data_IF_628931516490
#
_entry.id   IF_628931516490
#
_cell.length_a   1.000
_cell.length_b   1.000
_cell.length_c   1.000
_cell.angle_alpha   90.00
_cell.angle_beta   90.00
_cell.angle_gamma   90.00
#
_symmetry.space_group_name_H-M   'P 1'
#
loop_
_entity.id
_entity.type
_entity.pdbx_description
1 polymer ?
#
# COMPACT_ATOMS: atom_id res chain seq x y z
N UNK A 1 -12.04 2.39 18.64
CA UNK A 1 -11.18 3.70 18.36
C UNK A 1 -10.83 3.78 16.92
N UNK A 2 -9.74 2.21 16.04
CA UNK A 2 -9.75 2.05 14.66
C UNK A 2 -11.01 2.15 13.80
N UNK A 3 -12.12 1.70 14.30
CA UNK A 3 -13.26 1.56 13.79
C UNK A 3 -14.04 2.94 13.77
N UNK A 4 -13.53 3.79 14.68
CA UNK A 4 -14.05 5.29 14.43
C UNK A 4 -13.19 6.45 13.55
N UNK A 5 -12.15 5.88 13.51
CA UNK A 5 -11.19 6.21 12.32
C UNK A 5 -11.50 5.60 10.58
N UNK A 6 -11.85 4.73 10.66
CA UNK A 6 -12.63 4.02 9.26
C UNK A 6 -13.78 4.66 9.19
N UNK A 7 -14.50 4.92 10.03
CA UNK A 7 -16.04 5.76 9.38
C UNK A 7 -15.36 7.16 9.48
N UNK A 8 -14.94 7.97 9.85
CA UNK A 8 -14.07 9.61 9.63
C UNK A 8 -13.47 9.28 8.32
N UNK A 9 -12.89 8.21 7.68
CA UNK A 9 -12.33 8.58 6.46
C UNK A 9 -13.23 8.30 5.60
N UNK A 10 -14.47 7.93 5.65
CA UNK A 10 -15.61 7.50 4.55
C UNK A 10 -17.06 7.83 5.34
N UNK A 11 -17.33 9.06 5.12
CA UNK A 11 -18.40 9.50 6.07
C UNK A 11 -19.81 9.47 5.07
N UNK A 12 -19.70 8.97 3.87
CA UNK A 12 -20.46 8.77 2.82
C UNK A 12 -21.42 6.94 3.66
N UNK A 13 -21.22 6.58 4.66
CA UNK A 13 -22.32 5.35 4.13
C UNK A 13 -22.94 5.54 5.62
N UNK A 14 -24.62 5.56 4.92
CA UNK A 14 -25.50 6.53 5.36
C UNK A 14 -26.28 5.60 6.84
N UNK A 15 -25.28 5.21 7.73
CA UNK A 15 -25.63 4.17 8.84
C UNK A 15 -25.36 5.23 9.99
N UNK A 16 -26.25 4.93 10.92
CA UNK A 16 -26.21 5.82 12.54
C UNK A 16 -25.00 4.81 13.17
N UNK A 17 -23.98 5.47 13.76
CA UNK A 17 -22.74 5.14 14.87
C UNK A 17 -23.47 3.49 15.32
N UNK A 18 -24.21 2.69 15.78
CA UNK A 18 -25.00 2.79 16.07
C UNK A 18 -25.38 1.01 15.84
N UNK A 19 -25.17 1.50 14.66
CA UNK A 19 -25.94 0.47 12.97
C UNK A 19 -24.69 0.26 12.90
N UNK A 20 -23.71 0.78 12.46
CA UNK A 20 -22.27 0.40 12.05
C UNK A 20 -21.46 -0.28 12.52
N UNK A 21 -21.33 -0.12 14.16
CA UNK A 21 -20.97 -0.74 15.24
C UNK A 21 -21.30 -2.39 15.57
N UNK A 22 -23.32 -2.34 15.11
CA UNK A 22 -23.75 -3.39 14.90
C UNK A 22 -22.93 -4.15 13.33
N UNK A 23 -22.97 -3.87 12.64
CA UNK A 23 -22.70 -4.49 11.46
C UNK A 23 -21.18 -4.71 11.24
N UNK A 24 -20.32 -3.88 11.77
CA UNK A 24 -18.88 -4.49 11.95
C UNK A 24 -18.87 -5.68 12.86
N UNK A 25 -19.26 -5.59 14.01
CA UNK A 25 -19.06 -6.58 15.38
C UNK A 25 -19.95 -8.59 14.70
N UNK A 26 -20.44 -8.12 13.91
CA UNK A 26 -21.39 -9.13 13.41
C UNK A 26 -20.16 -9.48 12.00
N UNK A 27 -19.61 -8.51 11.19
CA UNK A 27 -18.60 -8.90 10.39
C UNK A 27 -17.26 -9.60 10.81
N UNK A 28 -17.02 -8.89 11.95
CA UNK A 28 -15.72 -9.56 12.71
C UNK A 28 -15.79 -10.63 13.43
N UNK A 29 -16.91 -10.99 13.75
CA UNK A 29 -17.85 -12.36 14.35
C UNK A 29 -17.64 -13.22 13.91
N UNK A 30 -17.91 -13.06 12.08
CA UNK A 30 -18.07 -13.86 10.93
C UNK A 30 -16.53 -14.11 10.49
N UNK A 31 -15.65 -13.51 10.15
CA UNK A 31 -13.99 -13.08 9.56
C UNK A 31 -13.14 -14.22 10.63
N UNK A 32 -13.64 -14.17 12.23
CA UNK A 32 -13.27 -14.83 13.16
C UNK A 32 -13.49 -16.14 13.46
N UNK A 33 -15.11 -16.47 12.91
CA UNK A 33 -15.41 -17.58 12.67
C UNK A 33 -14.92 -18.57 11.54
N UNK A 34 -13.80 -17.96 10.26
CA UNK A 34 -13.91 -18.25 9.28
C UNK A 34 -13.00 -19.51 9.06
N UNK A 35 -13.06 -20.41 8.15
CA UNK A 35 -12.62 -21.38 8.15
C UNK A 35 -11.17 -21.14 7.43
N UNK A 36 -10.54 -20.03 7.64
CA UNK A 36 -9.14 -19.41 7.01
C UNK A 36 -8.00 -20.60 6.30
N UNK A 37 -7.99 -21.42 7.35
CA UNK A 37 -6.88 -22.60 7.46
C UNK A 37 -7.39 -23.56 6.52
N UNK A 38 -8.55 -23.54 5.79
CA UNK A 38 -8.85 -24.81 4.95
C UNK A 38 -8.04 -24.58 3.44
N UNK A 39 -7.81 -23.49 3.38
CA UNK A 39 -6.99 -22.67 2.55
C UNK A 39 -5.69 -22.39 2.35
N UNK A 40 -5.07 -21.79 3.57
CA UNK A 40 -3.85 -21.14 3.81
C UNK A 40 -3.56 -21.79 4.92
N UNK A 41 -1.99 -21.99 4.93
CA UNK A 41 -1.56 -22.24 6.44
C UNK A 41 -0.40 -21.60 6.77
N UNK A 42 -0.29 -20.87 8.39
CA UNK A 42 0.82 -19.96 8.45
C UNK A 42 0.65 -19.85 9.86
N UNK A 43 1.62 -18.97 10.55
CA UNK A 43 1.50 -18.63 12.25
C UNK A 43 0.30 -18.37 13.25
N UNK A 44 0.25 -18.31 13.85
CA UNK A 44 -0.94 -18.17 14.68
C UNK A 44 -0.78 -16.35 14.50
N UNK A 45 0.21 -15.62 14.58
CA UNK A 45 0.35 -14.16 14.74
C UNK A 45 0.36 -13.56 13.21
N UNK A 46 0.16 -14.97 12.28
CA UNK A 46 0.32 -14.33 11.23
C UNK A 46 -1.25 -14.76 10.51
N UNK A 47 -1.97 -15.33 10.98
CA UNK A 47 -3.53 -15.79 10.85
C UNK A 47 -4.06 -14.61 11.82
N UNK A 48 -3.71 -14.26 12.73
CA UNK A 48 -4.53 -13.30 13.68
C UNK A 48 -4.29 -11.43 12.62
N UNK A 49 -2.71 -11.83 12.38
CA UNK A 49 -2.99 -10.19 11.10
C UNK A 49 -3.54 -10.50 10.18
N UNK A 50 -3.64 -11.59 9.59
CA UNK A 50 -5.04 -12.17 8.49
C UNK A 50 -6.02 -11.58 8.87
N UNK A 51 -6.86 -12.00 10.31
CA UNK A 51 -8.18 -12.09 10.00
C UNK A 51 -8.18 -10.22 10.56
N UNK A 52 -7.16 -9.33 10.93
CA UNK A 52 -7.48 -8.23 11.12
C UNK A 52 -7.55 -7.47 9.75
N UNK A 53 -6.58 -7.93 9.32
CA UNK A 53 -6.71 -7.34 8.01
C UNK A 53 -8.12 -7.80 7.37
N UNK A 54 -8.85 -8.28 7.18
CA UNK A 54 -10.09 -8.81 6.25
C UNK A 54 -11.16 -8.16 7.03
N UNK A 55 -10.82 -8.20 8.02
CA UNK A 55 -12.01 -7.02 9.04
C UNK A 55 -11.77 -5.76 8.48
N UNK A 56 -10.46 -4.91 8.46
CA UNK A 56 -10.30 -3.49 7.85
C UNK A 56 -10.68 -3.77 5.98
N UNK A 57 -10.46 -5.03 6.00
CA UNK A 57 -11.27 -4.89 4.21
C UNK A 57 -12.50 -5.13 4.44
N UNK A 58 -13.02 -5.59 5.26
CA UNK A 58 -14.88 -5.69 5.33
C UNK A 58 -15.53 -4.98 5.35
N UNK A 59 -15.15 -3.41 5.89
CA UNK A 59 -15.70 -2.37 6.29
C UNK A 59 -16.29 -1.67 5.07
N UNK A 60 -15.67 -1.76 3.71
CA UNK A 60 -15.61 -1.08 2.28
C UNK A 60 -15.55 -2.23 1.12
N UNK A 61 -15.55 -3.60 1.70
CA UNK A 61 -15.43 -4.63 0.37
C UNK A 61 -16.19 -5.38 0.81
N UNK A 62 -16.93 -6.66 -0.02
CA UNK A 62 -17.46 -7.49 0.29
C UNK A 62 -16.60 -8.68 -0.69
N UNK A 63 -16.76 -9.66 0.18
CA UNK A 63 -16.01 -11.09 -0.06
C UNK A 63 -16.67 -11.90 -1.14
N UNK A 64 -16.26 -11.30 -2.43
CA UNK A 64 -16.32 -12.16 -3.89
C UNK A 64 -15.70 -12.48 -4.89
N UNK A 65 -16.27 -13.30 -5.74
CA UNK A 65 -15.19 -12.91 -6.96
C UNK A 65 -15.11 -11.06 -7.59
N UNK A 66 -15.77 -10.50 -7.28
CA UNK A 66 -15.43 -9.45 -7.69
C UNK A 66 -14.71 -8.28 -6.59
N UNK A 67 -14.25 -8.79 -5.78
CA UNK A 67 -12.84 -8.05 -4.51
C UNK A 67 -11.56 -8.14 -5.39
N UNK A 68 -11.55 -9.24 -6.70
CA UNK A 68 -10.46 -9.36 -7.34
C UNK A 68 -10.45 -7.81 -8.41
N UNK A 69 -10.83 -7.28 -8.68
CA UNK A 69 -10.88 -6.18 -9.50
C UNK A 69 -10.16 -5.11 -8.75
N UNK A 70 -10.73 -4.79 -7.54
CA UNK A 70 -9.95 -3.77 -6.45
C UNK A 70 -8.71 -4.06 -6.33
N UNK A 71 -8.73 -2.96 -4.96
CA UNK A 71 -6.92 -2.60 -4.27
C UNK A 71 -6.54 -3.52 -3.21
N UNK A 72 -7.82 -4.30 -2.92
CA UNK A 72 -8.32 -4.86 -1.23
C UNK A 72 -6.87 -6.34 -1.64
N UNK A 73 -6.50 -7.14 -3.11
CA UNK A 73 -5.28 -7.90 -2.94
C UNK A 73 -3.89 -7.20 -2.80
N UNK A 74 -3.52 -6.07 -3.40
CA UNK A 74 -2.49 -5.16 -3.24
C UNK A 74 -2.35 -4.69 -1.62
N UNK A 75 -3.06 -4.24 -0.79
CA UNK A 75 -3.40 -3.92 0.47
C UNK A 75 -2.95 -5.41 1.13
N UNK A 76 -3.79 -6.37 1.23
CA UNK A 76 -3.42 -7.48 1.85
C UNK A 76 -1.98 -8.54 1.77
N UNK A 77 -1.60 -7.90 0.59
CA UNK A 77 -0.21 -8.54 0.10
C UNK A 77 0.91 -7.31 0.78
N UNK A 78 0.43 -6.23 1.14
CA UNK A 78 1.75 -5.17 1.40
C UNK A 78 1.63 -5.21 3.20
N UNK A 79 0.06 -5.93 3.68
CA UNK A 79 0.29 -5.83 5.05
C UNK A 79 0.83 -7.72 5.45
N UNK A 80 0.24 -8.54 4.74
CA UNK A 80 1.22 -9.66 4.94
C UNK A 80 2.74 -10.67 4.15
N UNK A 81 3.58 -8.94 3.87
CA UNK A 81 4.48 -9.12 3.17
C UNK A 81 5.57 -9.56 4.39
N UNK A 82 5.32 -9.62 5.50
CA UNK A 82 6.08 -10.04 6.45
C UNK A 82 6.20 -11.38 6.95
N UNK A 83 5.01 -12.19 6.74
CA UNK A 83 4.56 -13.54 7.14
C UNK A 83 4.71 -14.55 5.46
N UNK A 84 5.26 -15.55 5.98
CA UNK A 84 4.81 -16.61 5.78
C UNK A 84 3.72 -17.26 5.45
N UNK A 85 2.66 -17.77 4.35
CA UNK A 85 1.70 -18.41 4.07
C UNK A 85 1.62 -19.99 2.93
N UNK A 86 1.99 -20.67 3.60
CA UNK A 86 1.27 -21.73 2.32
C UNK A 86 0.01 -22.26 1.89
N UNK A 87 -0.16 -22.50 0.54
CA UNK A 87 -1.23 -22.59 0.05
C UNK A 87 -1.57 -24.11 0.38
N UNK A 88 -2.61 -24.49 0.88
CA UNK A 88 -3.18 -25.74 1.06
C UNK A 88 -3.91 -26.46 -0.06
N UNK A 89 -4.67 -25.95 -0.85
CA UNK A 89 -5.50 -26.32 -2.09
C UNK A 89 -5.49 -25.28 -3.81
N UNK A 90 -4.39 -25.06 -3.78
CA UNK A 90 -3.95 -23.59 -4.74
C UNK A 90 -5.24 -24.15 -5.88
N UNK A 91 -5.51 -25.75 -6.76
CA UNK A 91 -5.82 -25.60 -7.76
C UNK A 91 -7.34 -25.60 -7.71
N UNK A 92 -7.61 -25.98 -6.43
CA UNK A 92 -9.30 -25.74 -5.86
C UNK A 92 -9.17 -24.48 -6.14
N UNK A 93 -8.84 -23.25 -5.75
CA UNK A 93 -9.04 -21.78 -5.57
C UNK A 93 -9.13 -21.49 -7.73
N UNK A 94 -7.85 -21.95 -8.37
CA UNK A 94 -7.70 -21.43 -9.29
C UNK A 94 -9.08 -22.01 -10.01
N UNK A 95 -10.02 -22.94 -9.89
CA UNK A 95 -10.72 -23.64 -10.53
C UNK A 95 -11.93 -22.64 -10.19
N UNK A 96 -12.83 -22.48 -9.20
CA UNK A 96 -13.21 -21.99 -8.59
C UNK A 96 -13.04 -20.17 -9.43
N UNK A 97 -11.84 -19.94 -9.50
CA UNK A 97 -11.81 -18.35 -10.11
C UNK A 97 -12.07 -18.03 -11.77
N UNK A 98 -11.71 -19.25 -12.14
CA UNK A 98 -11.90 -19.10 -13.59
C UNK A 98 -13.52 -19.95 -13.99
N UNK A 99 -13.99 -20.80 -13.23
CA UNK A 99 -15.75 -21.20 -13.25
C UNK A 99 -16.38 -19.30 -13.16
N UNK A 100 -15.69 -18.57 -12.50
CA UNK A 100 -16.58 -17.24 -11.60
C UNK A 100 -16.11 -16.29 -13.15
N UNK A 101 -14.92 -16.32 -13.25
CA UNK A 101 -14.26 -15.00 -14.54
C UNK A 101 -15.47 -16.09 -15.96
N UNK A 102 -16.14 -17.54 -16.36
CA UNK A 102 -15.93 -17.65 -17.13
C UNK A 102 -17.75 -17.43 -17.30
N UNK A 103 -17.91 -17.40 -15.98
CA UNK A 103 -19.78 -17.00 -15.77
C UNK A 103 -19.83 -15.72 -16.29
N UNK A 104 -19.45 -14.79 -15.42
CA UNK A 104 -19.38 -13.28 -15.64
C UNK A 104 -19.40 -13.27 -17.06
N UNK A 105 -18.04 -13.65 -17.51
CA UNK A 105 -17.80 -13.30 -18.96
C UNK A 105 -18.76 -13.46 -19.97
N UNK A 106 -19.76 -13.77 -19.44
CA UNK A 106 -21.15 -14.24 -20.60
C UNK A 106 -22.10 -12.49 -20.30
N UNK A 107 -21.86 -12.10 -19.25
CA UNK A 107 -23.00 -10.99 -18.75
C UNK A 107 -21.97 -9.61 -18.93
N UNK A 108 -21.11 -9.27 -18.63
CA UNK A 108 -20.30 -8.72 -19.01
C UNK A 108 -18.91 -8.77 -19.79
N UNK A 109 -18.49 -7.85 -21.06
CA UNK A 109 -17.23 -7.84 -21.39
C UNK A 109 -16.50 -7.55 -21.06
N UNK A 110 -16.02 -6.29 -19.75
CA UNK A 110 -15.30 -6.48 -18.65
C UNK A 110 -14.26 -7.97 -18.42
N UNK A 111 -14.79 -8.93 -17.63
CA UNK A 111 -14.75 -10.47 -17.53
C UNK A 111 -14.50 -11.24 -18.12
N UNK A 112 -14.92 -11.27 -19.47
CA UNK A 112 -14.51 -12.45 -20.77
C UNK A 112 -13.43 -11.22 -21.32
N UNK A 113 -12.52 -10.65 -21.34
CA UNK A 113 -10.96 -9.86 -21.13
C UNK A 113 -10.41 -10.41 -19.98
N UNK A 114 -10.44 -11.35 -18.88
CA UNK A 114 -9.94 -12.29 -18.29
C UNK A 114 -9.17 -13.45 -18.48
N UNK A 115 -7.94 -13.14 -18.77
CA UNK A 115 -7.19 -14.62 -19.16
C UNK A 115 -7.50 -15.82 -18.38
N UNK A 116 -7.78 -17.10 -18.72
CA UNK A 116 -7.96 -18.51 -17.85
C UNK A 116 -6.70 -18.78 -17.49
N UNK A 117 -6.79 -19.00 -16.29
CA UNK A 117 -5.37 -19.04 -15.39
C UNK A 117 -5.07 -20.68 -15.29
N UNK A 118 -3.61 -20.85 -15.80
CA UNK A 118 -3.51 -22.95 -15.99
C UNK A 118 -3.16 -23.24 -14.04
N UNK A 119 -2.94 -24.57 -13.48
CA UNK A 119 -3.52 -25.20 -12.74
C UNK A 119 -2.20 -24.37 -11.77
N UNK A 120 -0.84 -23.89 -12.14
CA UNK A 120 0.10 -23.98 -10.94
C UNK A 120 0.18 -22.22 -11.48
N UNK A 121 -0.97 -21.62 -11.61
CA UNK A 121 -0.56 -20.22 -12.02
C UNK A 121 -0.81 -19.11 -10.46
N UNK A 122 -1.20 -19.77 -9.36
CA UNK A 122 -0.69 -19.21 -8.37
C UNK A 122 -0.09 -19.96 -7.24
N UNK A 123 0.73 -19.17 -6.41
CA UNK A 123 2.36 -19.92 -5.48
C UNK A 123 2.03 -19.79 -3.93
N UNK A 124 2.58 -20.31 -3.26
CA UNK A 124 2.95 -20.12 -1.80
C UNK A 124 3.02 -18.83 -1.98
N UNK A 125 2.57 -17.35 -0.88
CA UNK A 125 2.93 -16.64 -0.83
C UNK A 125 3.71 -16.85 0.69
N UNK A 126 4.99 -16.69 -0.02
CA UNK A 126 6.46 -16.80 1.12
C UNK A 126 7.53 -15.95 0.46
N UNK A 127 8.25 -14.83 1.34
CA UNK A 127 9.04 -14.15 1.43
C UNK A 127 10.78 -14.80 0.08
N UNK A 128 10.83 -15.08 -0.71
CA UNK A 128 12.06 -15.35 -0.84
C UNK A 128 13.04 -15.37 0.04
N UNK A 129 14.44 -16.32 0.61
CA UNK A 129 15.17 -16.24 1.20
C UNK A 129 16.39 -15.45 0.61
N UNK A 130 16.52 -13.85 0.79
CA UNK A 130 17.25 -13.26 0.44
C UNK A 130 17.57 -11.83 1.31
N UNK A 131 18.59 -11.91 1.92
CA UNK A 131 19.10 -10.94 3.02
C UNK A 131 18.76 -9.79 2.58
N UNK A 132 18.92 -8.97 1.70
CA UNK A 132 18.29 -7.29 1.81
C UNK A 132 16.47 -7.81 1.89
N UNK A 133 16.02 -8.38 1.62
CA UNK A 133 14.82 -8.23 1.77
C UNK A 133 13.91 -8.84 2.71
N UNK A 134 14.78 -9.77 3.78
CA UNK A 134 14.84 -10.21 4.67
C UNK A 134 14.79 -8.62 5.81
N UNK A 135 15.79 -8.01 5.63
CA UNK A 135 15.98 -6.82 6.54
C UNK A 135 14.80 -6.02 6.25
N UNK A 136 14.49 -6.16 5.13
CA UNK A 136 13.12 -4.72 5.15
C UNK A 136 11.84 -5.06 5.45
N UNK A 137 11.69 -6.77 5.65
CA UNK A 137 10.32 -7.45 6.30
C UNK A 137 10.52 -7.24 7.55
N UNK A 138 12.36 -7.59 8.16
CA UNK A 138 12.01 -7.85 9.63
C UNK A 138 11.69 -6.35 10.28
N UNK A 139 11.94 -4.97 9.66
CA UNK A 139 11.07 -3.58 9.91
C UNK A 139 10.06 -3.65 10.05
N UNK A 140 9.22 -4.41 8.87
CA UNK A 140 7.92 -3.81 8.24
C UNK A 140 7.14 -5.05 9.34
N UNK A 141 7.72 -5.56 10.30
CA UNK A 141 7.04 -6.57 10.73
C UNK A 141 6.65 -6.18 12.06
N UNK A 142 7.40 -4.95 12.47
CA UNK A 142 7.10 -4.26 13.54
C UNK A 142 6.28 -2.99 13.88
N UNK A 143 5.55 -3.07 12.58
CA UNK A 143 4.71 -2.05 12.28
C UNK A 143 3.18 -2.38 12.08
N UNK A 144 2.44 -1.64 12.86
CA UNK A 144 0.97 -1.90 12.87
C UNK A 144 0.45 -1.83 11.29
N UNK A 145 -0.57 -2.94 11.15
CA UNK A 145 -1.01 -3.36 9.36
C UNK A 145 -1.19 -2.01 9.02
N UNK A 146 -2.28 -1.00 8.98
CA UNK A 146 -2.41 0.07 8.59
C UNK A 146 -0.62 0.68 8.32
N UNK A 147 -0.08 1.26 9.16
CA UNK A 147 1.43 1.65 8.99
C UNK A 147 2.13 0.99 8.16
N UNK A 148 2.31 -0.48 8.15
CA UNK A 148 2.79 -1.32 7.63
C UNK A 148 2.37 -1.33 5.94
N UNK A 149 1.55 -1.31 5.78
CA UNK A 149 0.72 -0.90 4.55
C UNK A 149 1.34 0.51 3.55
N UNK A 150 1.29 1.72 4.33
CA UNK A 150 1.74 3.11 3.88
C UNK A 150 3.49 2.99 3.93
N UNK A 151 4.26 2.26 4.88
CA UNK A 151 5.39 1.76 4.71
C UNK A 151 6.10 1.10 3.43
N UNK A 152 5.15 -0.26 2.82
CA UNK A 152 5.53 -0.27 1.97
C UNK A 152 4.86 0.16 0.76
N UNK A 153 3.72 1.18 0.80
CA UNK A 153 3.26 2.53 -0.21
C UNK A 153 4.70 3.02 -0.84
N UNK A 154 5.22 3.67 0.40
CA UNK A 154 6.68 4.41 0.28
C UNK A 154 7.81 3.62 -0.41
N UNK A 155 8.04 2.46 0.33
CA UNK A 155 8.69 1.65 -0.64
C UNK A 155 8.78 1.22 -1.66
N UNK A 156 7.30 1.37 -2.54
CA UNK A 156 7.26 0.30 -3.80
C UNK A 156 8.01 2.02 -4.77
N UNK A 157 7.51 3.41 -4.07
CA UNK A 157 7.51 4.64 -4.61
C UNK A 157 9.08 4.93 -5.13
N UNK A 158 9.72 4.41 -3.62
CA UNK A 158 11.21 4.85 -4.20
C UNK A 158 11.92 3.51 -4.53
N UNK A 159 11.61 2.70 -4.69
CA UNK A 159 11.78 1.41 -5.58
C UNK A 159 12.05 1.53 -7.42
N UNK A 160 11.07 2.56 -7.43
CA UNK A 160 11.16 2.96 -8.85
C UNK A 160 11.44 3.84 -9.16
N UNK A 161 11.55 5.22 -8.42
CA UNK A 161 11.96 6.73 -8.15
C UNK A 161 12.95 6.52 -7.09
N UNK A 162 14.30 6.02 -7.01
CA UNK A 162 14.84 5.99 -6.04
C UNK A 162 15.53 7.26 -5.54
N UNK A 163 15.39 7.98 -6.59
CA UNK A 163 16.35 9.48 -6.10
C UNK A 163 15.04 11.03 -5.91
N UNK A 164 13.69 10.59 -5.85
CA UNK A 164 12.79 11.86 -5.99
C UNK A 164 12.43 12.08 -4.60
N UNK A 165 12.64 12.53 -3.79
CA UNK A 165 12.28 12.94 -2.35
C UNK A 165 10.71 13.21 -2.69
N UNK A 166 9.75 12.66 -1.60
CA UNK A 166 8.59 12.45 -1.07
C UNK A 166 8.07 12.93 0.37
N UNK A 167 7.00 13.36 0.87
CA UNK A 167 6.79 13.07 1.76
C UNK A 167 5.41 11.88 2.15
N UNK A 168 6.26 11.14 3.39
CA UNK A 168 5.18 10.10 3.80
C UNK A 168 3.40 10.22 3.44
N UNK A 169 3.25 11.46 3.75
CA UNK A 169 1.87 12.24 3.48
C UNK A 169 1.17 12.10 2.39
N UNK A 170 2.05 12.40 1.83
CA UNK A 170 1.83 11.78 -0.23
C UNK A 170 1.94 10.60 -0.95
N UNK A 171 2.74 9.62 -0.30
CA UNK A 171 2.41 8.77 -0.87
C UNK A 171 1.73 7.56 0.37
N UNK A 172 1.14 7.43 1.04
CA UNK A 172 -0.24 7.01 1.45
C UNK A 172 -1.40 7.09 0.34
N UNK A 173 -1.39 5.78 -0.15
CA UNK A 173 -2.52 5.45 -0.83
C UNK A 173 -4.25 6.04 -0.29
N UNK A 174 -4.91 6.21 -0.87
CA UNK A 174 -6.64 6.56 -0.43
C UNK A 174 -7.16 5.32 -0.02
N UNK A 175 -6.91 4.08 -0.81
CA UNK A 175 -7.01 2.81 -0.60
C UNK A 175 -6.22 2.15 1.29
N UNK A 176 -5.06 2.78 1.44
CA UNK A 176 -4.47 2.53 2.63
C UNK A 176 -4.98 3.73 3.71
N UNK A 177 -5.89 4.95 3.48
CA UNK A 177 -5.85 5.90 4.55
C UNK A 177 -7.77 5.54 4.86
N UNK A 178 -8.34 5.34 3.61
CA UNK A 178 -9.64 4.83 3.84
C UNK A 178 -10.16 3.64 5.01
N UNK A 179 -8.82 2.96 5.13
CA UNK A 179 -9.27 2.11 6.01
C UNK A 179 -8.27 2.43 7.52
N UNK A 180 -8.89 3.61 8.01
CA UNK A 180 -8.75 4.49 9.37
C UNK A 180 -7.08 4.62 9.63
N UNK A 181 -6.51 5.28 8.54
CA UNK A 181 -4.64 5.27 8.30
C UNK A 181 -4.70 6.37 9.38
N UNK A 182 -4.25 6.77 10.58
CA UNK A 182 -3.85 8.03 10.93
C UNK A 182 -1.94 8.60 10.46
N UNK A 183 -2.43 9.71 9.39
CA UNK A 183 -1.25 9.42 8.92
C UNK A 183 0.21 10.54 9.66
N UNK A 184 -0.33 11.32 10.44
CA UNK A 184 0.94 11.43 11.36
C UNK A 184 1.39 10.79 12.35
N UNK A 185 1.08 9.83 13.20
CA UNK A 185 1.31 8.00 13.82
C UNK A 185 1.86 8.01 12.92
N UNK A 186 1.40 7.35 11.76
CA UNK A 186 2.54 6.41 10.83
C UNK A 186 3.66 6.98 10.22
N UNK A 187 3.58 8.35 9.69
CA UNK A 187 4.69 9.12 9.53
C UNK A 187 5.67 8.72 10.49
N UNK A 188 5.18 9.08 11.88
CA UNK A 188 6.42 9.41 12.92
C UNK A 188 6.79 7.55 13.22
N UNK A 189 6.32 6.75 13.14
CA UNK A 189 6.18 5.38 13.54
C UNK A 189 7.10 4.73 12.07
N UNK A 190 6.91 5.22 10.87
CA UNK A 190 7.89 4.81 9.76
C UNK A 190 9.35 5.59 10.00
N UNK A 191 9.69 6.72 10.45
CA UNK A 191 10.53 7.17 10.40
C UNK A 191 11.58 6.61 11.42
N UNK A 192 10.88 6.07 12.02
CA UNK A 192 11.24 5.52 13.67
C UNK A 192 11.65 3.99 13.33
N UNK A 193 11.13 3.18 12.40
CA UNK A 193 12.30 2.33 11.90
C UNK A 193 13.38 2.37 10.60
N UNK A 194 13.83 3.28 10.72
CA UNK A 194 15.16 3.85 9.65
C UNK A 194 14.73 3.39 8.35
N UNK A 195 14.16 2.85 7.73
CA UNK A 195 13.36 2.10 6.43
C UNK A 195 13.76 3.47 5.21
N UNK A 196 13.22 4.60 6.12
CA UNK A 196 13.69 5.72 5.17
C UNK A 196 14.23 7.37 6.41
N UNK A 197 14.99 7.85 5.48
CA UNK A 197 15.42 9.03 6.34
C UNK A 197 15.15 10.37 5.68
N UNK A 198 15.51 11.34 6.61
CA UNK A 198 15.00 12.92 6.05
C UNK A 198 16.12 13.23 4.81
N UNK A 199 15.18 13.58 3.83
CA UNK A 199 15.80 13.81 2.87
C UNK A 199 16.85 14.66 2.60
N UNK A 200 17.90 15.10 2.10
CA UNK A 200 19.75 16.17 2.07
C UNK A 200 19.57 16.78 0.25
N UNK A 201 18.84 16.01 -0.70
CA UNK A 201 19.40 16.39 -2.19
C UNK A 201 17.98 16.95 -2.07
N UNK A 202 18.80 18.70 -2.16
CA UNK A 202 17.87 19.68 -2.90
C UNK A 202 17.25 19.51 -4.28
N UNK A 203 18.35 19.00 -5.09
CA UNK A 203 18.12 19.18 -6.85
C UNK A 203 17.15 17.84 -6.90
N UNK A 204 17.03 16.75 -6.44
CA UNK A 204 16.32 15.74 -6.62
C UNK A 204 14.95 16.12 -6.35
N UNK A 205 14.70 16.64 -5.03
CA UNK A 205 13.87 17.20 -4.50
C UNK A 205 13.04 18.20 -5.53
N UNK A 206 13.51 19.37 -5.84
CA UNK A 206 13.32 20.29 -7.11
C UNK A 206 13.00 19.61 -8.24
N UNK A 207 13.87 18.59 -8.91
CA UNK A 207 13.05 17.83 -9.70
C UNK A 207 11.60 17.21 -9.48
N UNK A 208 11.05 17.23 -8.82
CA UNK A 208 9.60 16.69 -8.36
C UNK A 208 8.70 17.92 -8.17
N UNK A 209 9.44 19.13 -8.55
CA UNK A 209 8.14 20.09 -8.30
C UNK A 209 7.53 20.68 -9.33
N UNK A 210 6.45 21.37 -10.12
CA UNK A 210 5.96 21.76 -10.82
C UNK A 210 6.88 22.96 -11.35
N UNK A 211 7.21 23.44 -12.86
CA UNK A 211 7.07 24.51 -13.11
C UNK A 211 6.31 26.26 -12.51
N UNK A 212 4.93 26.20 -11.74
CA UNK A 212 4.64 26.78 -11.48
C UNK A 212 4.96 26.64 -10.09
N UNK A 213 5.08 25.85 -9.41
CA UNK A 213 5.74 25.92 -8.12
C UNK A 213 7.09 26.36 -7.41
N UNK A 214 7.89 26.66 -8.57
CA UNK A 214 9.22 27.14 -8.44
C UNK A 214 9.18 28.61 -8.89
N UNK A 215 8.13 28.89 -9.80
CA UNK A 215 7.63 30.31 -10.01
C UNK A 215 7.01 30.79 -8.57
N UNK A 216 6.19 30.25 -8.19
CA UNK A 216 6.03 30.91 -6.79
C UNK A 216 6.79 30.93 -5.76
N UNK A 217 7.81 30.05 -5.99
CA UNK A 217 9.13 29.95 -4.52
C UNK A 217 9.93 31.11 -5.23
N UNK A 218 10.21 31.15 -5.88
CA UNK A 218 11.31 32.44 -6.59
C UNK A 218 10.72 33.41 -6.48
N UNK A 219 9.37 33.92 -6.85
CA UNK A 219 8.79 35.16 -6.26
C UNK A 219 8.13 35.37 -4.90
N UNK A 220 8.45 34.49 -4.30
CA UNK A 220 8.17 34.18 -2.66
C UNK A 220 9.55 35.21 -1.64
N UNK A 221 10.79 34.17 -2.58
CA UNK A 221 11.77 34.55 -2.34
C UNK A 221 12.42 36.12 -2.49
N UNK A 222 11.26 36.52 -3.13
CA UNK A 222 11.89 37.96 -3.90
C UNK A 222 12.55 38.25 -5.31
N UNK A 223 12.91 37.23 -6.13
CA UNK A 223 13.59 37.26 -7.04
C UNK A 223 12.27 37.01 -8.56
N UNK A 224 12.76 37.97 -8.94
CA UNK A 224 11.92 37.74 -10.35
C UNK A 224 12.43 36.97 -11.28
N UNK A 225 12.47 35.69 -11.43
CA UNK A 225 12.55 35.09 -12.66
C UNK A 225 11.74 35.16 -13.94
N UNK A 226 12.08 34.98 -15.28
CA UNK A 226 11.33 35.04 -16.14
C UNK A 226 10.74 34.65 -16.57
N UNK A 227 9.25 34.62 -16.92
CA UNK A 227 8.08 33.80 -17.21
C UNK A 227 8.12 32.91 -18.47
N UNK A 228 9.51 33.11 -19.56
CA UNK A 228 9.79 32.20 -20.29
C UNK A 228 10.56 30.83 -20.23
N UNK A 229 11.29 31.02 -18.69
CA UNK A 229 12.23 30.08 -18.34
C UNK A 229 11.28 28.68 -18.22
N UNK A 230 11.96 27.60 -18.68
CA UNK A 230 11.53 26.28 -18.58
C UNK A 230 12.07 25.80 -16.71
N UNK A 231 11.63 24.35 -16.63
CA UNK A 231 11.79 24.08 -15.61
C UNK A 231 13.03 23.97 -15.19
N UNK A 232 14.40 23.63 -15.93
CA UNK A 232 15.31 23.28 -15.51
C UNK A 232 16.27 24.43 -15.34
N UNK A 233 16.08 25.62 -15.57
CA UNK A 233 16.73 27.13 -15.63
C UNK A 233 15.95 27.98 -14.36
N UNK A 234 14.81 27.37 -13.98
CA UNK A 234 14.36 27.64 -12.82
C UNK A 234 14.83 26.89 -11.79
N UNK A 235 14.70 25.94 -11.73
CA UNK A 235 15.82 24.86 -10.51
C UNK A 235 16.69 25.33 -10.23
N UNK A 236 17.40 25.47 -11.29
CA UNK A 236 19.07 26.29 -11.10
C UNK A 236 19.37 27.34 -10.59
N UNK A 237 17.93 28.62 -10.70
CA UNK A 237 18.04 29.79 -10.12
C UNK A 237 17.69 29.47 -8.96
N UNK A 238 16.81 28.42 -8.30
CA UNK A 238 16.16 28.18 -6.85
C UNK A 238 17.30 27.87 -6.15
N UNK A 239 18.40 27.05 -6.75
CA UNK A 239 19.50 26.38 -6.26
C UNK A 239 20.94 27.30 -5.72
N UNK A 240 21.00 27.90 -6.72
CA UNK A 240 21.85 29.41 -6.80
C UNK A 240 21.82 30.00 -5.93
N UNK A 241 20.39 30.60 -6.03
CA UNK A 241 19.93 32.27 -5.09
C UNK A 241 19.28 31.61 -4.23
N UNK A 242 19.18 30.72 -3.51
CA UNK A 242 17.89 30.28 -2.62
C UNK A 242 18.81 29.37 -1.90
N UNK A 243 19.39 28.65 -1.66
CA UNK A 243 19.72 27.24 -0.97
C UNK A 243 19.23 27.07 0.34
N UNK A 244 19.74 28.36 1.05
CA UNK A 244 19.01 28.09 2.57
C UNK A 244 17.73 28.03 2.76
N UNK A 245 16.66 28.84 2.21
CA UNK A 245 15.87 28.80 2.33
C UNK A 245 15.00 27.52 1.65
N UNK A 246 15.79 27.03 0.80
CA UNK A 246 15.48 25.68 0.07
C UNK A 246 16.01 24.94 0.77
N UNK A 247 16.96 24.61 1.54
CA UNK A 247 16.99 23.14 3.16
C UNK A 247 15.89 23.58 4.06
N UNK A 248 15.65 25.01 4.66
CA UNK A 248 14.74 25.04 5.88
C UNK A 248 13.59 24.67 5.35
N UNK A 249 12.91 24.95 3.42
CA UNK A 249 11.77 24.39 3.21
C UNK A 249 11.62 22.93 3.28
N UNK A 250 12.74 22.53 2.76
CA UNK A 250 12.77 21.12 2.48
C UNK A 250 12.70 20.14 4.20
N UNK A 251 13.64 20.66 5.18
CA UNK A 251 13.29 20.26 6.70
C UNK A 251 11.92 20.13 6.86
N UNK A 252 11.04 21.52 6.77
CA UNK A 252 9.97 21.43 6.90
C UNK A 252 8.92 20.69 6.26
N UNK A 253 9.07 20.08 4.81
CA UNK A 253 8.30 19.70 4.64
C UNK A 253 8.05 18.34 4.69
N UNK A 254 8.86 17.61 5.97
CA UNK A 254 9.40 16.10 5.86
C UNK A 254 9.57 15.65 4.99
N UNK A 255 10.09 16.12 3.57
CA UNK A 255 10.55 15.57 2.88
C UNK A 255 11.19 13.81 3.58
N UNK A 256 11.32 12.75 2.92
CA UNK A 256 12.06 11.56 3.20
C UNK A 256 12.53 11.23 1.64
N UNK A 257 13.98 9.65 1.91
CA UNK A 257 14.14 9.54 0.62
C UNK A 257 14.69 8.20 1.31
N UNK A 258 14.45 6.95 0.64
CA UNK A 258 15.17 5.71 0.91
C UNK A 258 15.55 5.52 1.63
N UNK A 259 16.35 4.79 3.07
CA UNK A 259 17.91 4.62 3.52
C UNK A 259 18.38 3.98 2.41
N UNK A 260 19.69 4.35 1.85
CA UNK A 260 20.65 3.55 0.87
C UNK A 260 21.03 2.29 0.98
N UNK A 261 20.79 1.89 2.64
CA UNK A 261 21.58 0.60 2.79
C UNK A 261 19.94 -0.85 2.64
N UNK A 262 18.66 0.14 2.10
CA UNK A 262 17.74 -0.83 2.24
C UNK A 262 16.84 -0.60 0.47
N UNK A 263 17.74 -0.09 -0.76
CA UNK A 263 17.30 0.05 -1.75
C UNK A 263 17.40 -1.00 -2.29
N UNK A 264 18.09 -2.00 -1.79
CA UNK A 264 18.49 -3.30 -2.59
C UNK A 264 17.27 -4.18 -2.49
N UNK A 265 16.72 -4.37 -0.63
CA UNK A 265 15.89 -4.76 -0.35
C UNK A 265 14.25 -4.20 -0.60
N UNK A 266 14.49 -3.27 -0.94
CA UNK A 266 12.82 -2.04 -1.34
C UNK A 266 12.02 -2.81 -3.17
N UNK A 267 13.17 -3.47 -3.86
CA UNK A 267 13.14 -3.70 -5.12
C UNK A 267 12.67 -5.47 -4.71
N UNK A 268 13.06 -5.74 -4.06
CA UNK A 268 13.33 -7.38 -3.93
C UNK A 268 12.03 -7.28 -3.64
N UNK A 269 11.24 -6.27 -2.77
CA UNK A 269 10.00 -6.40 -2.22
C UNK A 269 9.12 -5.99 -3.14
N UNK A 270 9.50 -5.08 -3.97
CA UNK A 270 8.47 -4.80 -5.42
C UNK A 270 8.12 -6.13 -5.43
N UNK A 271 9.31 -6.98 -6.27
CA UNK A 271 9.01 -8.06 -7.18
C UNK A 271 8.75 -8.86 -6.19
N UNK A 272 8.49 -9.48 -5.35
CA UNK A 272 8.08 -10.09 -4.44
C UNK A 272 6.24 -10.28 -4.62
N UNK A 273 5.92 -8.59 -4.31
CA UNK A 273 4.46 -8.24 -4.13
C UNK A 273 4.05 -8.26 -4.92
N UNK A 274 4.25 -8.44 -6.59
CA UNK A 274 4.08 -8.37 -8.01
C UNK A 274 3.95 -9.85 -7.88
N UNK A 275 4.64 -10.48 -7.32
CA UNK A 275 4.55 -12.00 -7.80
C UNK A 275 3.59 -12.43 -7.13
N UNK A 276 3.54 -11.88 -5.55
CA UNK A 276 2.52 -12.58 -4.71
C UNK A 276 0.76 -11.90 -4.99
N UNK A 277 0.00 -10.98 -5.91
CA UNK A 277 -0.56 -10.33 -6.02
C UNK A 277 -1.63 -11.30 -6.62
N UNK A 278 -1.19 -12.53 -7.64
CA UNK A 278 -2.57 -12.97 -8.23
C UNK A 278 -3.15 -14.02 -7.23
N UNK A 279 -1.76 -14.51 -6.34
CA UNK A 279 -1.89 -15.26 -5.42
C UNK A 279 -3.36 -15.16 -4.29
N UNK A 280 -2.75 -13.18 -3.52
CA UNK A 280 -3.96 -12.74 -2.67
C UNK A 280 -4.96 -12.24 -3.77
N UNK A 281 -4.92 -12.22 -4.45
CA UNK A 281 -6.42 -12.03 -5.70
C UNK A 281 -7.50 -13.01 -5.30
N UNK A 282 -6.85 -14.17 -6.14
CA UNK A 282 -7.60 -15.29 -6.06
C UNK A 282 -8.14 -16.34 -4.40
N UNK A 283 -7.07 -16.01 -3.93
CA UNK A 283 -7.25 -16.29 -2.35
C UNK A 283 -8.86 -15.84 -1.19
N UNK A 284 -8.64 -14.45 -1.58
CA UNK A 284 -9.49 -13.21 -1.08
C UNK A 284 -10.90 -13.11 -1.69
N UNK A 285 -11.07 -13.98 -3.47
CA UNK A 285 -12.13 -14.27 -3.81
C UNK A 285 -13.14 -15.22 -3.43
N UNK A 286 -11.93 -16.54 -2.93
CA UNK A 286 -12.71 -17.57 -3.27
C UNK A 286 -11.78 -18.76 -2.02
N UNK A 287 -11.05 -18.09 -0.96
CA UNK A 287 -10.59 -19.02 -0.36
C UNK A 287 -10.70 -18.33 0.72
N UNK A 288 -11.12 -17.40 1.24
CA UNK A 288 -11.47 -16.96 3.17
C UNK A 288 -12.73 -18.14 3.77
N UNK A 289 -13.56 -18.34 2.57
CA UNK A 289 -14.72 -18.98 3.08
C UNK A 289 -15.85 -18.08 3.81
N UNK A 290 -15.88 -16.48 3.35
CA UNK A 290 -16.74 -15.90 3.58
C UNK A 290 -17.57 -16.13 2.22
N UNK A 291 -19.10 -15.99 2.91
CA UNK A 291 -19.95 -15.70 1.90
C UNK A 291 -20.76 -14.63 2.35
N UNK A 292 -20.74 -13.17 1.31
CA UNK A 292 -21.31 -11.66 2.37
C UNK A 292 -21.99 -11.62 0.94
#
# INVERSE_FOLDING_TARGET
>A
EYLWRVRQANPGVGDSVEQFRQHYRALAGMILAAPLTQHLAGSEEAMLDLRTALVLLAVHEGFSGFIMTGEAPEFVAAVMSPHRFSLLRPQGLVKRRNSFVTHMGREMSYWAGWARLGADAIAPVEPPDDPDLNEVLGRLATLPLGVRAHAVDALRHFSAETRVPRTLASLSRYETRKRGLDVDDSTRRILETGLVVPATDLDAWLAGWTRRDLLAFLAQAGLRPRNSWGKERLAEMAHTECEELLRGRLAESGAVELAPQYVAGARRLRDYLDSARETWRVWLGFGTGLEM
#
